data_IF_589037564354
#
_entry.id   IF_589037564354
#
_cell.length_a   1.000
_cell.length_b   1.000
_cell.length_c   1.000
_cell.angle_alpha   90.00
_cell.angle_beta   90.00
_cell.angle_gamma   90.00
#
_symmetry.space_group_name_H-M   'P 1'
#
loop_
_entity.id
_entity.type
_entity.pdbx_description
1 polymer ?
#
# COMPACT_ATOMS: atom_id res chain seq x y z
N UNK A 1 -10.81 -6.22 4.17
CA UNK A 1 -9.00 -6.79 4.47
C UNK A 1 -8.57 -5.47 5.02
N UNK A 2 -8.46 -5.65 6.44
CA UNK A 2 -7.00 -4.51 7.00
C UNK A 2 -5.95 -4.57 6.36
N UNK A 3 -5.34 -4.08 5.43
CA UNK A 3 -4.07 -4.07 5.24
C UNK A 3 -3.26 -2.70 6.28
N UNK A 4 -2.25 -2.19 5.57
CA UNK A 4 -1.44 -1.19 7.00
C UNK A 4 -2.34 -0.23 7.47
N UNK A 5 -3.37 -0.11 7.25
CA UNK A 5 -4.54 1.11 7.62
C UNK A 5 -4.67 1.50 9.07
N UNK A 6 -4.92 0.49 10.04
CA UNK A 6 -4.76 1.06 11.15
C UNK A 6 -3.87 0.74 12.22
N UNK A 7 -3.36 2.30 12.49
CA UNK A 7 -2.24 2.43 13.29
C UNK A 7 -0.65 2.10 13.04
N UNK A 8 -0.55 1.23 11.95
CA UNK A 8 0.72 1.13 11.67
C UNK A 8 2.02 2.41 11.22
N UNK A 9 1.25 3.83 10.50
CA UNK A 9 2.02 4.14 9.97
C UNK A 9 2.25 5.32 11.29
N UNK A 10 1.66 5.22 12.39
CA UNK A 10 2.03 6.16 13.45
C UNK A 10 2.95 4.66 14.97
N UNK A 11 2.98 3.56 14.66
CA UNK A 11 4.01 2.91 15.40
C UNK A 11 5.45 2.69 14.40
N UNK A 12 5.95 2.61 15.83
CA UNK A 12 7.56 2.44 15.14
C UNK A 12 8.18 1.73 13.91
N UNK A 13 7.41 0.77 14.12
CA UNK A 13 7.78 0.22 12.46
C UNK A 13 7.16 0.58 11.43
N UNK A 14 6.35 1.50 11.29
CA UNK A 14 5.83 2.19 10.32
C UNK A 14 7.14 3.51 10.19
N UNK A 15 7.19 3.81 11.08
CA UNK A 15 8.37 5.59 11.01
C UNK A 15 9.39 4.40 10.68
N UNK A 16 9.78 3.57 11.28
CA UNK A 16 11.27 2.62 10.20
C UNK A 16 11.47 2.30 9.31
N UNK A 17 10.01 1.55 8.69
CA UNK A 17 9.85 1.14 6.95
C UNK A 17 10.10 2.49 6.41
N UNK A 18 8.90 3.62 6.38
CA UNK A 18 9.38 4.79 5.77
C UNK A 18 10.74 5.43 5.96
N UNK A 19 11.31 5.45 6.79
CA UNK A 19 12.56 5.77 6.89
C UNK A 19 13.65 5.70 5.84
N UNK A 20 13.67 3.69 6.11
CA UNK A 20 14.16 2.86 5.06
C UNK A 20 14.28 3.50 3.41
N UNK A 21 12.60 3.59 3.03
CA UNK A 21 12.12 3.72 1.85
C UNK A 21 12.80 5.43 1.83
N UNK A 22 12.76 6.40 2.25
CA UNK A 22 13.73 7.51 1.97
C UNK A 22 14.74 7.23 1.77
N UNK A 23 15.36 6.58 2.43
CA UNK A 23 16.73 6.55 2.36
C UNK A 23 17.20 5.57 1.17
N UNK A 24 16.25 4.48 0.65
CA UNK A 24 16.38 4.00 -0.57
C UNK A 24 16.17 4.81 -1.92
N UNK A 25 15.49 6.09 -1.46
CA UNK A 25 14.93 7.30 -2.85
C UNK A 25 16.30 7.83 -3.23
N UNK A 26 16.94 8.35 -1.60
CA UNK A 26 18.01 9.37 -1.72
C UNK A 26 19.35 8.38 -2.63
N UNK A 27 18.96 6.98 -2.37
CA UNK A 27 20.38 6.34 -3.59
C UNK A 27 19.59 6.39 -4.86
N UNK A 28 17.93 6.64 -5.13
CA UNK A 28 17.63 6.88 -6.58
C UNK A 28 16.88 5.33 -6.57
N UNK A 29 16.28 5.00 -5.53
CA UNK A 29 15.37 3.83 -5.98
C UNK A 29 14.13 4.51 -5.58
N UNK A 30 13.31 3.90 -7.42
CA UNK A 30 12.16 4.57 -7.45
C UNK A 30 11.35 3.54 -6.52
N UNK A 31 10.26 4.42 -6.05
CA UNK A 31 9.10 3.66 -5.16
C UNK A 31 8.13 3.85 -5.51
N UNK A 32 7.14 3.19 -5.60
CA UNK A 32 5.54 3.12 -6.36
C UNK A 32 4.73 2.32 -4.86
N UNK A 33 3.81 3.28 -4.55
CA UNK A 33 2.82 2.92 -3.73
C UNK A 33 1.32 3.10 -4.32
N UNK A 34 0.68 2.25 -3.95
CA UNK A 34 -1.09 1.97 -3.76
C UNK A 34 -1.48 1.96 -2.77
N UNK A 35 -2.40 3.07 -2.40
CA UNK A 35 -3.23 3.11 -1.48
C UNK A 35 -4.48 2.88 -1.54
N UNK A 36 -5.10 1.30 -0.70
CA UNK A 36 -6.22 1.01 -1.17
C UNK A 36 -7.21 1.72 -0.07
N UNK A 37 -8.50 2.52 -0.62
CA UNK A 37 -9.63 2.83 0.49
C UNK A 37 -10.52 1.80 0.83
N UNK A 38 -10.68 1.93 2.22
CA UNK A 38 -11.69 1.07 2.70
C UNK A 38 -13.07 2.10 2.32
N UNK A 39 -14.55 1.04 2.00
CA UNK A 39 -15.55 1.31 1.67
C UNK A 39 -16.00 2.14 2.50
N UNK A 40 -16.26 3.50 2.62
CA UNK A 40 -16.97 4.32 3.07
C UNK A 40 -16.80 4.77 4.74
N UNK A 41 -15.65 5.29 5.48
CA UNK A 41 -15.71 5.47 6.24
C UNK A 41 -14.84 7.20 6.30
N UNK A 42 -15.90 8.02 6.28
CA UNK A 42 -15.47 9.87 6.15
C UNK A 42 -14.51 9.82 7.04
N UNK A 43 -13.93 9.16 8.41
CA UNK A 43 -12.80 9.51 8.80
C UNK A 43 -11.22 8.86 8.93
N UNK A 44 -11.61 8.28 7.27
CA UNK A 44 -10.07 7.62 6.63
C UNK A 44 -10.20 8.66 5.60
N UNK A 45 -10.63 8.90 5.25
CA UNK A 45 -10.83 10.41 3.34
C UNK A 45 -9.84 11.71 4.62
N UNK A 46 -10.22 12.35 5.68
CA UNK A 46 -9.27 13.26 6.24
C UNK A 46 -7.77 12.89 6.68
N UNK A 47 -7.47 11.75 7.25
CA UNK A 47 -6.13 11.54 7.23
C UNK A 47 -5.06 10.53 6.10
N UNK A 48 -6.48 10.20 4.96
CA UNK A 48 -5.85 9.43 3.83
C UNK A 48 -4.67 10.83 2.80
N UNK A 49 -5.50 12.09 2.76
CA UNK A 49 -4.70 12.71 2.37
C UNK A 49 -3.19 13.17 3.33
N UNK A 50 -3.09 13.57 4.62
CA UNK A 50 -2.23 13.51 5.55
C UNK A 50 -1.34 12.39 5.30
N UNK A 51 -1.39 11.06 5.08
CA UNK A 51 -0.74 10.00 4.99
C UNK A 51 0.16 10.09 3.21
N UNK A 52 -0.77 10.41 2.22
CA UNK A 52 -0.34 10.65 1.14
C UNK A 52 1.44 11.82 1.19
N UNK A 53 0.81 12.73 1.67
CA UNK A 53 1.44 13.48 1.54
C UNK A 53 2.55 13.36 2.10
N UNK A 54 2.49 12.97 3.42
CA UNK A 54 3.83 11.99 4.08
C UNK A 54 4.58 10.75 3.40
N UNK A 55 3.93 10.43 2.93
CA UNK A 55 4.61 9.82 2.21
C UNK A 55 5.56 10.19 0.47
N UNK A 56 4.62 10.96 -0.27
CA UNK A 56 5.12 11.98 -1.34
C UNK A 56 6.24 12.40 -0.76
N UNK A 57 5.94 12.87 0.07
CA UNK A 57 7.27 13.81 0.80
C UNK A 57 8.56 13.46 0.76
N UNK A 58 8.69 12.16 0.77
CA UNK A 58 9.59 11.07 1.13
C UNK A 58 9.74 10.26 -0.36
N UNK A 59 10.12 10.74 -1.40
CA UNK A 59 10.13 10.45 -2.72
C UNK A 59 9.22 9.51 -3.31
N UNK A 60 8.36 8.71 -2.89
CA UNK A 60 7.54 7.78 -3.22
C UNK A 60 6.77 8.05 -3.91
N UNK A 61 6.50 7.51 -5.38
CA UNK A 61 4.79 7.84 -6.03
C UNK A 61 3.88 7.20 -5.47
N UNK A 62 2.85 8.01 -4.94
CA UNK A 62 1.66 7.67 -4.47
C UNK A 62 0.56 7.85 -4.95
N UNK A 63 -0.20 6.69 -5.31
CA UNK A 63 -1.16 6.56 -5.97
C UNK A 63 -2.66 6.11 -5.49
N UNK A 64 -3.97 6.50 -5.18
CA UNK A 64 -5.55 6.11 -4.41
C UNK A 64 -5.54 5.12 -5.39
N UNK A 65 -6.49 3.76 -4.70
CA UNK A 65 -7.26 3.25 -5.57
C UNK A 65 -8.99 2.98 -4.42
N UNK A 66 -9.72 3.43 -5.28
CA UNK A 66 -11.06 3.16 -4.96
C UNK A 66 -11.68 2.15 -5.50
N UNK A 67 -12.44 1.66 -4.43
CA UNK A 67 -12.63 -0.02 -4.70
C UNK A 67 -13.42 -0.53 -6.09
N UNK A 68 -14.80 0.99 -6.06
CA UNK A 68 -15.11 0.58 -7.14
C UNK A 68 -14.16 0.49 -8.69
N UNK A 69 -13.12 1.26 -8.20
CA UNK A 69 -12.34 1.24 -9.82
C UNK A 69 -11.18 -0.17 -9.63
N UNK A 70 -11.37 -0.90 -8.80
CA UNK A 70 -10.31 -2.38 -8.79
C UNK A 70 -10.88 -3.06 -10.32
N UNK A 71 -10.41 -3.53 -11.05
CA UNK A 71 -10.82 -4.13 -12.37
C UNK A 71 -11.70 -5.42 -11.73
N UNK A 72 -12.94 -6.17 -12.26
CA UNK A 72 -13.44 -7.12 -11.89
C UNK A 72 -12.74 -8.48 -11.73
N UNK A 73 -11.85 -8.51 -12.80
CA UNK A 73 -11.00 -9.85 -13.22
C UNK A 73 -9.87 -9.63 -11.92
N UNK A 74 -9.49 -8.89 -11.38
CA UNK A 74 -8.45 -8.36 -10.18
C UNK A 74 -9.08 -8.63 -9.00
N UNK A 75 -9.99 -9.28 -8.77
CA UNK A 75 -10.39 -9.69 -7.51
C UNK A 75 -9.66 -10.81 -7.12
N UNK A 76 -8.44 -11.34 -7.44
CA UNK A 76 -7.22 -11.87 -5.84
C UNK A 76 -6.99 -10.83 -5.33
N UNK A 77 -7.41 -11.66 -3.55
CA UNK A 77 -7.37 -10.68 -2.55
C UNK A 77 -6.51 -9.71 -2.72
N UNK A 78 -6.90 -7.98 -2.31
CA UNK A 78 -5.43 -7.21 -2.81
C UNK A 78 -4.17 -7.33 -1.44
N UNK A 79 -3.31 -8.74 -1.88
CA UNK A 79 -2.55 -9.13 -1.36
C UNK A 79 -1.06 -7.78 -0.99
N UNK A 80 -1.35 -7.64 0.53
CA UNK A 80 -0.46 -7.34 1.00
C UNK A 80 0.86 -7.13 0.15
N UNK A 81 1.62 -7.02 -0.83
CA UNK A 81 2.66 -7.43 -1.33
C UNK A 81 3.55 -6.49 -1.66
N UNK A 82 5.01 -6.49 -1.54
CA UNK A 82 6.15 -5.67 -1.73
C UNK A 82 7.02 -6.36 -2.82
N UNK A 83 7.22 -5.57 -4.50
CA UNK A 83 8.17 -6.01 -5.01
C UNK A 83 9.38 -5.59 -5.19
N UNK A 84 10.17 -5.80 -4.83
CA UNK A 84 11.79 -5.56 -5.02
C UNK A 84 12.39 -5.52 -6.02
N UNK A 85 13.11 -4.90 -7.24
CA UNK A 85 13.59 -4.96 -8.35
C UNK A 85 12.77 -5.94 -9.19
N UNK A 86 11.73 -6.48 -9.11
CA UNK A 86 11.00 -7.65 -10.08
C UNK A 86 11.81 -8.98 -9.91
N UNK A 87 12.64 -9.18 -8.49
CA UNK A 87 13.13 -9.91 -8.41
C UNK A 87 13.02 -11.06 -6.94
N UNK A 88 12.10 -10.21 -5.96
CA UNK A 88 11.65 -10.39 -4.99
C UNK A 88 10.17 -10.22 -4.78
N UNK A 89 9.25 -11.01 -4.14
CA UNK A 89 8.35 -10.58 -3.51
C UNK A 89 8.09 -10.57 -1.67
N UNK A 90 7.44 -9.65 -1.18
CA UNK A 90 7.90 -9.56 0.24
C UNK A 90 5.85 -9.64 0.12
N UNK A 91 5.55 -11.13 0.85
CA UNK A 91 4.01 -10.67 1.17
C UNK A 91 3.48 -10.79 2.24
N UNK A 92 2.79 -9.80 2.99
CA UNK A 92 1.90 -10.03 4.61
C UNK A 92 0.94 -10.64 4.26
N UNK A 93 0.44 -11.28 5.28
CA UNK A 93 -1.18 -11.99 5.38
C UNK A 93 -1.45 -11.81 6.86
N UNK A 94 -2.66 -10.81 6.15
CA UNK A 94 -3.03 -10.13 7.74
C UNK A 94 -3.80 -10.66 8.41
N UNK A 95 -3.96 -11.07 9.99
CA UNK A 95 -5.13 -12.14 10.45
C UNK A 95 -6.66 -11.44 10.50
N UNK A 96 -7.09 -12.03 9.79
CA UNK A 96 -8.56 -11.78 10.12
C UNK A 96 -9.46 -11.94 11.48
N UNK A 97 -9.42 -10.67 11.83
CA UNK A 97 -10.24 -10.28 13.01
C UNK A 97 -11.83 -9.91 12.84
N UNK A 98 -12.84 -10.93 12.49
CA UNK A 98 -14.17 -11.13 12.61
C UNK A 98 -14.59 -10.52 13.80
N UNK A 99 -14.60 -9.26 13.76
CA UNK A 99 -15.46 -8.30 14.95
C UNK A 99 -15.18 -8.28 15.98
N UNK A 100 -14.02 -7.76 16.02
CA UNK A 100 -13.25 -7.28 17.41
C UNK A 100 -12.30 -6.29 17.21
N UNK A 101 -12.47 -4.93 18.17
CA UNK A 101 -11.40 -3.55 17.36
C UNK A 101 -10.31 -3.57 18.01
N UNK A 102 -9.26 -4.97 17.81
CA UNK A 102 -7.97 -5.43 17.87
C UNK A 102 -7.54 -5.06 16.85
N UNK A 103 -5.79 -4.04 16.95
CA UNK A 103 -5.68 -4.06 15.58
C UNK A 103 -4.69 -5.18 14.92
N UNK A 104 -4.77 -4.82 13.31
CA UNK A 104 -4.58 -5.92 12.41
C UNK A 104 -3.17 -6.89 12.85
N UNK A 105 -3.26 -8.01 13.16
CA UNK A 105 -1.71 -8.72 13.50
C UNK A 105 -1.30 -9.18 11.95
N UNK A 106 0.10 -9.13 11.68
CA UNK A 106 0.44 -9.89 10.78
C UNK A 106 0.50 -11.21 11.14
N UNK A 107 0.12 -12.36 10.55
CA UNK A 107 0.43 -13.69 10.65
C UNK A 107 1.10 -14.54 10.23
N UNK A 108 1.38 -13.87 8.71
CA UNK A 108 2.48 -14.58 8.29
C UNK A 108 2.94 -13.97 7.28
N UNK A 109 4.61 -13.72 7.11
CA UNK A 109 5.46 -13.08 6.59
C UNK A 109 5.98 -13.86 5.66
N UNK A 110 6.20 -13.74 4.19
CA UNK A 110 6.74 -14.81 3.19
C UNK A 110 7.73 -13.52 2.50
N UNK A 111 9.03 -14.40 1.67
CA UNK A 111 9.92 -13.73 1.22
C UNK A 111 9.38 -15.04 -0.22
N UNK A 112 9.00 -14.49 -1.32
CA UNK A 112 8.83 -15.50 -2.61
C UNK A 112 10.08 -14.65 -3.96
N UNK A 113 10.70 -15.83 -4.12
CA UNK A 113 11.86 -15.86 -4.99
C UNK A 113 11.71 -16.14 -6.28
N UNK A 114 10.44 -16.92 -6.23
CA UNK A 114 10.32 -17.61 -8.03
C UNK A 114 9.65 -16.52 -8.95
N UNK A 115 10.31 -16.78 -9.78
CA UNK A 115 10.55 -15.79 -10.96
C UNK A 115 8.86 -15.51 -11.70
N UNK A 116 8.78 -16.65 -11.72
CA UNK A 116 6.80 -16.89 -12.05
C UNK A 116 5.87 -16.07 -11.18
N UNK A 117 6.32 -15.94 -9.87
CA UNK A 117 5.14 -15.82 -8.97
C UNK A 117 5.67 -14.04 -8.89
N UNK A 118 6.53 -13.87 -8.89
CA UNK A 118 7.43 -12.41 -8.59
C UNK A 118 6.94 -11.80 -9.89
N UNK A 119 6.61 -12.50 -11.46
CA UNK A 119 6.33 -11.51 -12.49
C UNK A 119 5.08 -11.57 -12.30
N UNK A 120 4.00 -12.72 -11.71
CA UNK A 120 3.23 -12.48 -11.80
C UNK A 120 2.28 -11.10 -10.52
N UNK A 121 2.71 -11.03 -9.65
CA UNK A 121 2.69 -10.23 -8.80
C UNK A 121 3.03 -8.31 -9.08
N UNK A 122 4.12 -8.30 -9.59
CA UNK A 122 5.02 -7.11 -10.83
C UNK A 122 3.46 -6.98 -11.53
N UNK A 123 2.78 -7.69 -12.63
CA UNK A 123 1.69 -7.48 -13.80
C UNK A 123 0.31 -7.14 -12.95
N UNK A 124 -0.04 -7.75 -11.97
CA UNK A 124 -1.07 -7.42 -10.90
C UNK A 124 -0.99 -6.00 -10.72
N UNK A 125 0.77 -5.80 -9.95
CA UNK A 125 0.70 -4.09 -9.16
C UNK A 125 0.87 -2.83 -10.60
N UNK A 126 1.18 -3.77 -11.72
CA UNK A 126 1.05 -2.54 -12.85
C UNK A 126 -0.50 -2.37 -13.00
N UNK A 127 -1.25 -3.26 -13.15
CA UNK A 127 -3.18 -3.48 -14.03
C UNK A 127 -3.46 -2.85 -12.81
N UNK A 128 -2.92 -2.42 -11.53
CA UNK A 128 -3.96 -1.50 -10.38
C UNK A 128 -3.23 -0.37 -10.43
N UNK A 129 -2.45 -0.09 -10.69
CA UNK A 129 -1.29 1.23 -10.90
C UNK A 129 -1.75 1.74 -11.94
N UNK A 130 -2.48 1.44 -13.15
CA UNK A 130 -3.14 2.01 -13.56
C UNK A 130 -3.77 2.77 -13.78
N UNK A 131 -5.12 2.13 -12.86
CA UNK A 131 -6.33 1.96 -12.25
C UNK A 131 -6.50 2.99 -10.97
N UNK A 132 -5.47 2.96 -10.82
CA UNK A 132 -5.25 4.26 -9.47
C UNK A 132 -4.86 5.79 -10.22
N UNK A 133 -5.45 6.60 -9.29
CA UNK A 133 -5.51 8.22 -9.39
C UNK A 133 -4.12 8.54 -8.69
N UNK A 134 -3.39 9.45 -9.60
CA UNK A 134 -2.34 9.89 -9.21
C UNK A 134 -2.85 10.36 -7.81
N UNK A 135 -1.65 10.62 -6.95
CA UNK A 135 -2.05 11.66 -5.78
C UNK A 135 -1.30 13.18 -6.08
N UNK A 136 -2.33 14.04 -6.02
CA UNK A 136 -1.43 15.49 -6.30
C UNK A 136 -2.00 16.46 -4.93
N UNK A 137 -0.75 16.42 -4.33
CA UNK A 137 0.06 17.34 -3.33
C UNK A 137 -0.92 18.79 -3.09
N UNK A 138 -1.40 19.18 -4.24
CA UNK A 138 -1.87 20.70 -4.34
C UNK A 138 -3.78 20.81 -4.51
N UNK A 139 -3.78 19.14 -4.93
CA UNK A 139 -5.29 19.79 -4.37
C UNK A 139 -5.98 19.39 -3.30
N UNK A 140 -6.73 20.60 -3.39
CA UNK A 140 -7.63 20.67 -1.88
C UNK A 140 -8.04 19.45 -1.35
N UNK A 141 -7.78 19.09 0.59
CA UNK A 141 -8.70 18.32 0.99
C UNK A 141 -10.46 18.93 0.80
N UNK A 142 -11.03 17.13 0.58
CA UNK A 142 -12.78 17.10 -0.06
C UNK A 142 -12.78 17.54 1.37
N UNK A 143 -13.89 18.54 2.02
CA UNK A 143 -14.40 19.16 3.09
C UNK A 143 -15.66 18.01 3.13
#
# INVERSE_FOLDING_TARGET
MHGFADGFWESDLGHRYLECQREASERGVRIRRILVLERQSLTVEDNLHGLCFRQASLGIEVRTLHPASIPLDAGRALLDVIVFDGVMGYEVTPGAHAGTALPPTIVNTRLVLRADVVQAHRLHFDELWQAAEPFDPTAPQAA
#
